data_IF_767395636209
#
_entry.id   IF_767395636209
#
_cell.length_a   1.000
_cell.length_b   1.000
_cell.length_c   1.000
_cell.angle_alpha   90.00
_cell.angle_beta   90.00
_cell.angle_gamma   90.00
#
_symmetry.space_group_name_H-M   'P 1'
#
loop_
_entity.id
_entity.type
_entity.pdbx_description
1 polymer ?
#
# COMPACT_ATOMS: atom_id res chain seq x y z
N UNK A 1 -51.74 -11.42 10.04
CA UNK A 1 -51.71 -9.87 10.55
C UNK A 1 -50.47 -10.14 11.58
N UNK A 2 -49.28 -9.42 11.15
CA UNK A 2 -48.41 -8.64 11.30
C UNK A 2 -47.22 -8.42 10.71
N UNK A 3 -46.67 -7.75 9.80
CA UNK A 3 -46.01 -7.36 9.35
C UNK A 3 -44.83 -6.22 10.23
N UNK A 4 -43.78 -6.60 10.77
CA UNK A 4 -42.84 -6.55 11.51
C UNK A 4 -41.58 -6.12 10.24
N UNK A 5 -42.11 -5.35 9.69
CA UNK A 5 -40.42 -4.67 8.78
C UNK A 5 -39.22 -4.79 9.99
N UNK A 6 -38.24 -5.45 9.75
CA UNK A 6 -36.79 -5.06 10.29
C UNK A 6 -35.80 -5.03 9.15
N UNK A 7 -36.28 -3.42 9.14
CA UNK A 7 -35.26 -2.79 8.19
C UNK A 7 -33.78 -3.25 9.23
N UNK A 8 -32.67 -3.70 7.50
CA UNK A 8 -31.38 -4.32 8.13
C UNK A 8 -30.52 -2.85 8.23
N UNK A 9 -29.80 -3.28 9.88
CA UNK A 9 -28.68 -2.79 9.75
C UNK A 9 -27.50 -2.98 9.00
N UNK A 10 -27.43 -4.04 8.19
CA UNK A 10 -25.90 -3.73 7.12
C UNK A 10 -25.07 -2.69 6.92
N UNK A 11 -25.69 -1.58 7.48
CA UNK A 11 -24.85 -0.46 6.84
C UNK A 11 -24.43 0.63 7.83
N UNK A 12 -23.26 0.31 8.71
CA UNK A 12 -22.39 1.13 9.37
C UNK A 12 -20.92 0.50 8.82
N UNK A 13 -20.62 0.47 8.01
CA UNK A 13 -19.41 1.70 7.81
C UNK A 13 -17.82 1.58 8.50
N UNK A 14 -17.04 0.00 7.52
CA UNK A 14 -16.15 0.36 7.77
C UNK A 14 -15.40 1.83 7.34
N UNK A 15 -15.20 2.77 8.46
CA UNK A 15 -14.03 3.84 8.11
C UNK A 15 -13.61 3.23 8.34
N UNK A 16 -12.32 2.96 7.73
CA UNK A 16 -10.45 2.50 7.76
C UNK A 16 -10.34 3.89 8.64
N UNK A 17 -10.23 4.10 9.48
CA UNK A 17 -9.25 4.98 10.58
C UNK A 17 -7.68 4.53 10.00
N UNK A 18 -7.71 5.56 9.09
CA UNK A 18 -6.57 5.45 8.66
C UNK A 18 -5.33 5.95 9.36
N UNK A 19 -4.66 4.45 9.83
CA UNK A 19 -4.29 4.68 11.08
C UNK A 19 -2.78 6.08 10.95
N UNK A 20 -2.35 6.73 11.63
CA UNK A 20 -1.40 7.93 11.86
C UNK A 20 -0.07 6.53 11.24
N UNK A 21 0.29 6.83 10.07
CA UNK A 21 1.80 6.33 9.63
C UNK A 21 3.14 6.74 10.26
N UNK A 22 3.85 5.74 10.77
CA UNK A 22 4.81 5.71 11.58
C UNK A 22 6.08 6.54 10.82
N UNK A 23 7.08 7.09 10.46
CA UNK A 23 8.10 7.53 9.96
C UNK A 23 8.53 6.10 8.56
N UNK A 24 8.58 5.02 9.44
CA UNK A 24 9.56 4.34 8.34
C UNK A 24 7.80 3.97 7.32
N UNK A 25 6.72 4.08 7.81
CA UNK A 25 5.81 3.70 6.94
C UNK A 25 5.41 5.01 5.85
N UNK A 26 5.75 5.84 5.80
CA UNK A 26 5.51 7.24 5.39
C UNK A 26 6.90 7.13 4.29
N UNK A 27 7.99 6.45 4.78
CA UNK A 27 9.15 6.61 3.74
C UNK A 27 9.07 5.20 2.46
N UNK A 28 8.52 4.07 3.55
CA UNK A 28 8.16 2.79 2.54
C UNK A 28 7.11 3.45 1.65
N UNK A 29 5.94 4.03 1.69
CA UNK A 29 4.61 4.72 1.13
C UNK A 29 4.98 5.16 -0.37
N UNK A 30 6.36 6.26 0.17
CA UNK A 30 6.89 7.49 -0.58
C UNK A 30 8.19 6.59 -1.73
N UNK A 31 8.65 5.64 -1.09
CA UNK A 31 9.73 4.91 -2.13
C UNK A 31 8.75 4.05 -2.89
N UNK A 32 7.77 3.49 -2.45
CA UNK A 32 6.90 2.38 -3.16
C UNK A 32 5.88 2.98 -4.54
N UNK A 33 5.41 4.40 -4.42
CA UNK A 33 4.83 5.18 -5.07
C UNK A 33 6.34 5.47 -6.43
N UNK A 34 7.80 6.26 -6.15
CA UNK A 34 8.74 5.98 -6.57
C UNK A 34 8.94 5.17 -7.84
N UNK A 35 9.09 4.30 -6.88
CA UNK A 35 9.36 3.03 -7.73
C UNK A 35 8.66 2.28 -8.48
N UNK A 36 6.96 2.91 -8.83
CA UNK A 36 5.83 2.26 -9.29
C UNK A 36 5.84 2.82 -10.55
N UNK A 37 6.18 4.50 -10.14
CA UNK A 37 6.47 5.61 -11.06
C UNK A 37 7.70 5.18 -12.53
N UNK A 38 8.60 4.98 -11.74
CA UNK A 38 9.61 4.79 -12.27
C UNK A 38 9.55 3.02 -13.58
N UNK A 39 8.69 2.40 -12.83
CA UNK A 39 8.80 1.46 -13.27
C UNK A 39 7.86 1.21 -14.52
N UNK A 40 6.67 2.15 -14.43
CA UNK A 40 5.42 2.52 -15.57
C UNK A 40 6.67 3.29 -16.22
N UNK A 41 7.24 4.18 -16.50
CA UNK A 41 8.21 4.59 -17.54
C UNK A 41 9.52 4.02 -18.25
N UNK A 42 9.69 3.07 -17.45
CA UNK A 42 11.17 2.05 -17.98
C UNK A 42 10.24 0.95 -19.10
N UNK A 43 10.79 0.76 -20.25
CA UNK A 43 10.37 0.02 -21.42
C UNK A 43 10.56 -1.14 -20.73
N UNK A 44 12.45 -1.42 -20.05
CA UNK A 44 12.46 -2.70 -19.45
C UNK A 44 12.90 -2.51 -17.75
N UNK A 45 12.48 -2.41 -17.40
CA UNK A 45 13.10 -2.01 -15.53
C UNK A 45 14.10 -3.09 -15.67
N UNK A 46 14.85 -2.07 -14.92
CA UNK A 46 16.15 -3.32 -13.75
C UNK A 46 16.56 -2.67 -12.89
N UNK A 47 16.63 -3.55 -11.53
CA UNK A 47 17.48 -3.34 -10.48
C UNK A 47 18.76 -3.86 -10.38
N UNK A 48 19.49 -2.81 -9.98
CA UNK A 48 21.24 -2.59 -9.87
C UNK A 48 21.07 -3.24 -8.63
N UNK A 49 21.26 -4.84 -8.59
CA UNK A 49 21.76 -4.98 -6.67
C UNK A 49 23.14 -5.35 -6.52
N UNK A 50 23.95 -4.46 -5.36
CA UNK A 50 25.33 -4.59 -5.05
C UNK A 50 25.57 -5.37 -4.07
N UNK A 51 24.71 -6.35 -3.49
CA UNK A 51 24.52 -7.28 -2.28
C UNK A 51 24.69 -6.18 -0.66
N UNK A 52 24.10 -5.59 -0.93
CA UNK A 52 24.44 -4.12 0.34
C UNK A 52 22.96 -3.58 0.78
N UNK A 53 23.38 -3.76 1.98
CA UNK A 53 22.12 -2.87 2.93
C UNK A 53 20.71 -2.03 2.12
N UNK A 54 21.17 -1.10 1.47
CA UNK A 54 20.34 -0.28 0.97
C UNK A 54 19.88 -1.10 -0.20
N UNK A 55 20.46 -2.25 -1.33
CA UNK A 55 19.80 -2.81 -1.95
C UNK A 55 18.85 -3.52 -1.67
N UNK A 56 19.14 -4.54 -0.87
CA UNK A 56 18.38 -5.48 0.12
C UNK A 56 16.76 -4.60 0.06
N UNK A 57 17.12 -3.39 1.19
CA UNK A 57 15.62 -2.92 1.10
C UNK A 57 15.38 -2.01 -0.36
N UNK A 58 15.30 -2.06 -1.14
CA UNK A 58 15.09 -1.76 -2.61
C UNK A 58 14.64 -3.18 -3.16
N UNK A 59 15.01 -3.90 -2.69
CA UNK A 59 14.42 -5.40 -3.35
C UNK A 59 13.49 -5.65 -2.41
N UNK A 60 13.34 -5.58 -0.82
CA UNK A 60 12.34 -5.76 -0.30
C UNK A 60 11.01 -5.05 -0.35
N UNK A 61 11.47 -3.97 -1.22
CA UNK A 61 10.40 -3.08 -1.45
C UNK A 61 10.09 -3.41 -2.68
N UNK A 62 10.54 -4.02 -3.80
CA UNK A 62 10.22 -4.37 -5.24
C UNK A 62 9.23 -5.86 -4.94
N UNK A 63 9.38 -6.27 -3.94
CA UNK A 63 8.49 -7.40 -3.72
C UNK A 63 7.42 -7.98 -3.57
#
# INVERSE_FOLDING_TARGET
MSLRGRSHPLRCLYVSESPVLTHLQHLESESLHILREAVVQADKPVMLFSIGKDSAVMLHLAR
#
